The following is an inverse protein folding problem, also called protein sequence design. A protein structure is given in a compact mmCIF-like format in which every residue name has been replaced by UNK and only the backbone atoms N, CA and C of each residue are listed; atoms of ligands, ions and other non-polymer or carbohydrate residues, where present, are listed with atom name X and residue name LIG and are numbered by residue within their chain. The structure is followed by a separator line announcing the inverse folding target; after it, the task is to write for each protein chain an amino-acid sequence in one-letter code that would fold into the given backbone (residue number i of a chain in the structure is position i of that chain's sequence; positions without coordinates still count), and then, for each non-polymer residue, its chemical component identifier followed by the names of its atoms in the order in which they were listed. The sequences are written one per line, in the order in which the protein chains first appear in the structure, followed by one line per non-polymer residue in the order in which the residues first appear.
data_IF_800143815523
#
_entry.id   IF_800143815523
#
_cell.length_a   1.000
_cell.length_b   1.000
_cell.length_c   1.000
_cell.angle_alpha   90.00
_cell.angle_beta   90.00
_cell.angle_gamma   90.00
#
_symmetry.space_group_name_H-M   'P 1'
#
loop_
_entity.id
_entity.type
_entity.pdbx_description
1 polymer ?
#
# COMPACT_ATOMS: atom_id res chain seq x y z
N UNK A 1 -16.13 -10.78 -0.83
CA UNK A 1 -15.75 -9.69 -0.04
C UNK A 1 -14.59 -10.01 -0.34
N UNK A 2 -13.28 -8.99 -0.31
CA UNK A 2 -12.59 -9.10 -0.24
C UNK A 2 -11.38 -9.53 0.82
N UNK A 3 -10.50 -10.97 0.99
CA UNK A 3 -10.12 -11.78 1.87
C UNK A 3 -9.76 -10.91 3.40
N UNK A 4 -8.64 -9.90 2.48
CA UNK A 4 -8.12 -8.71 3.45
C UNK A 4 -8.97 -7.90 4.46
N UNK A 5 -10.09 -7.64 4.13
CA UNK A 5 -11.01 -7.56 5.08
C UNK A 5 -11.48 -8.03 6.11
N UNK A 6 -11.67 -9.17 6.12
CA UNK A 6 -11.87 -10.16 7.47
C UNK A 6 -10.48 -9.96 7.98
N UNK A 7 -9.15 -10.02 7.52
CA UNK A 7 -7.79 -10.10 8.22
C UNK A 7 -7.51 -8.58 8.65
N UNK A 8 -8.19 -7.07 8.62
CA UNK A 8 -7.74 -6.38 8.99
C UNK A 8 -9.21 -6.20 10.25
N UNK A 9 -9.97 -7.02 10.35
CA UNK A 9 -10.76 -7.07 11.53
C UNK A 9 -9.91 -7.82 12.60
N UNK A 10 -9.22 -8.69 12.12
CA UNK A 10 -8.17 -9.42 13.01
C UNK A 10 -7.04 -8.35 13.50
N UNK A 11 -6.65 -7.41 12.87
CA UNK A 11 -5.86 -6.53 12.80
C UNK A 11 -6.14 -5.72 13.84
N UNK A 12 -7.30 -5.05 13.65
CA UNK A 12 -7.53 -3.83 14.43
C UNK A 12 -7.55 -4.73 15.79
N UNK A 13 -8.76 -6.07 16.01
CA UNK A 13 -8.66 -6.70 17.22
C UNK A 13 -7.52 -6.84 18.02
N UNK A 14 -6.33 -7.17 17.50
CA UNK A 14 -5.00 -6.41 18.07
C UNK A 14 -4.70 -5.46 18.65
N UNK A 15 -4.48 -4.93 17.88
CA UNK A 15 -3.89 -3.12 18.02
C UNK A 15 -5.00 -2.58 19.15
N UNK A 16 -5.88 -2.80 19.35
CA UNK A 16 -6.90 -1.98 20.41
C UNK A 16 -6.36 -3.27 21.91
N UNK A 17 -5.71 -4.15 21.64
CA UNK A 17 -4.76 -5.03 22.68
C UNK A 17 -4.11 -3.42 23.71
N UNK A 18 -3.31 -2.74 22.72
CA UNK A 18 -2.25 -1.91 22.94
C UNK A 18 -2.39 -0.72 23.25
N UNK A 19 -4.26 -0.06 22.99
CA UNK A 19 -4.48 1.01 22.85
C UNK A 19 -4.50 1.79 21.62
N UNK A 20 -4.17 1.16 20.32
CA UNK A 20 -3.88 1.77 19.18
C UNK A 20 -4.86 1.22 18.48
N UNK A 21 -5.02 1.73 17.01
CA UNK A 21 -6.39 1.21 16.27
C UNK A 21 -5.62 1.48 14.66
N UNK A 22 -6.33 0.90 14.15
CA UNK A 22 -6.13 1.13 12.60
C UNK A 22 -6.48 3.28 11.71
N UNK A 23 -5.86 2.97 11.03
CA UNK A 23 -6.41 4.37 10.38
C UNK A 23 -7.15 5.17 9.87
N UNK A 24 -7.86 6.12 10.55
CA UNK A 24 -9.46 6.57 9.29
C UNK A 24 -9.34 6.13 7.87
N UNK A 25 -10.21 6.15 7.33
CA UNK A 25 -10.53 5.77 6.11
C UNK A 25 -10.40 7.06 5.30
N UNK A 26 -9.90 6.79 4.25
CA UNK A 26 -9.40 8.15 3.10
C UNK A 26 -11.06 8.42 2.27
N UNK A 27 -10.81 10.04 2.65
CA UNK A 27 -12.39 10.56 1.78
C UNK A 27 -12.23 10.16 0.30
N UNK A 28 -13.32 10.75 -0.61
CA UNK A 28 -13.63 10.77 -2.05
C UNK A 28 -12.74 11.70 -2.59
N UNK A 29 -12.94 13.43 -1.45
CA UNK A 29 -11.72 14.61 -2.19
C UNK A 29 -10.36 13.96 -2.44
N UNK A 30 -9.83 13.51 -0.63
CA UNK A 30 -8.68 13.23 -0.73
C UNK A 30 -8.09 12.13 -1.86
N UNK A 31 -9.22 11.47 -2.25
CA UNK A 31 -8.65 10.60 -3.44
C UNK A 31 -8.80 10.87 -4.57
N UNK A 32 -9.67 12.01 -4.74
CA UNK A 32 -9.55 12.84 -5.79
C UNK A 32 -7.90 13.59 -6.05
N UNK A 33 -7.29 14.44 -5.02
CA UNK A 33 -6.92 14.95 -4.95
C UNK A 33 -5.10 13.88 -5.06
N UNK A 34 -4.77 12.92 -4.53
CA UNK A 34 -3.93 11.88 -4.86
C UNK A 34 -4.00 11.22 -6.32
N UNK A 35 -5.03 11.11 -6.73
CA UNK A 35 -5.19 10.82 -8.48
C UNK A 35 -4.80 11.81 -9.16
N UNK A 36 -4.88 13.01 -9.08
CA UNK A 36 -4.59 14.11 -9.73
C UNK A 36 -2.78 14.50 -9.61
N UNK A 37 -2.32 14.15 -8.40
CA UNK A 37 -0.63 14.36 -8.48
C UNK A 37 -0.51 13.27 -8.72
N UNK A 38 -0.47 12.04 -8.86
CA UNK A 38 -0.06 10.54 -9.62
C UNK A 38 -0.01 11.12 -10.69
N UNK A 39 -0.91 11.54 -11.46
CA UNK A 39 -0.80 12.23 -12.73
C UNK A 39 0.56 12.78 -13.28
N UNK A 40 0.35 13.82 -12.08
CA UNK A 40 1.84 14.90 -12.22
C UNK A 40 2.73 14.49 -12.01
N UNK A 41 2.71 13.96 -10.76
CA UNK A 41 4.51 13.46 -10.47
C UNK A 41 4.72 11.96 -11.00
N UNK A 42 4.30 10.68 -11.00
CA UNK A 42 4.70 9.92 -11.13
C UNK A 42 4.01 9.09 -12.87
N UNK A 43 3.36 10.14 -13.93
CA UNK A 43 2.79 9.97 -15.00
C UNK A 43 1.88 8.85 -15.09
N UNK A 44 1.35 9.01 -16.18
CA UNK A 44 0.09 7.78 -17.13
C UNK A 44 0.20 6.20 -16.15
N UNK A 45 0.67 6.57 -14.40
CA UNK A 45 -0.19 5.31 -13.96
C UNK A 45 -1.40 5.38 -13.62
N UNK A 46 -1.88 4.17 -13.88
CA UNK A 46 -3.50 3.20 -13.67
C UNK A 46 -3.01 2.62 -12.15
N UNK A 47 -3.59 3.51 -11.10
CA UNK A 47 -4.00 3.00 -9.69
C UNK A 47 -5.50 2.07 -10.02
N UNK A 48 -5.21 0.21 -9.36
CA UNK A 48 -6.21 -0.22 -9.51
C UNK A 48 -7.44 0.48 -8.17
N UNK A 49 -8.74 0.21 -9.02
CA UNK A 49 -10.01 0.78 -7.79
C UNK A 49 -9.69 -0.43 -6.48
N UNK A 50 -9.02 -1.57 -6.35
CA UNK A 50 -9.14 -2.10 -5.14
C UNK A 50 -7.78 -1.79 -4.34
N UNK A 51 -7.09 -1.02 -5.12
CA UNK A 51 -6.25 -0.47 -3.61
C UNK A 51 -6.63 1.04 -3.03
N UNK A 52 -7.48 1.46 -4.10
CA UNK A 52 -8.93 2.61 -3.75
C UNK A 52 -9.45 2.25 -3.09
N UNK A 53 -10.51 1.27 -3.17
CA UNK A 53 -10.78 0.32 -1.87
C UNK A 53 -10.53 0.05 -0.51
N UNK A 54 -9.20 -0.35 -1.05
CA UNK A 54 -8.37 -0.25 0.74
C UNK A 54 -8.55 1.32 1.05
N UNK A 55 -7.94 1.88 0.49
CA UNK A 55 -7.46 3.20 1.47
C UNK A 55 -9.25 3.55 1.78
N UNK A 56 -10.18 3.44 1.37
CA UNK A 56 -11.34 3.54 1.41
C UNK A 56 -12.08 2.84 2.75
N UNK A 57 -11.51 1.88 3.15
CA UNK A 57 -11.29 1.06 4.54
C UNK A 57 -10.12 1.53 5.53
N UNK A 58 -9.20 2.18 5.43
CA UNK A 58 -8.21 2.67 6.00
C UNK A 58 -7.26 3.27 4.91
N UNK A 59 -6.59 4.23 5.97
CA UNK A 59 -5.71 4.99 5.10
C UNK A 59 -4.05 4.41 5.10
N UNK A 60 -3.68 3.33 4.66
CA UNK A 60 -2.59 3.03 4.51
C UNK A 60 -2.48 1.94 6.08
N UNK A 61 -1.10 1.09 5.99
CA UNK A 61 -1.20 0.32 7.31
C UNK A 61 0.35 0.26 7.39
N UNK A 62 0.34 0.08 9.13
CA UNK A 62 1.67 0.02 9.30
C UNK A 62 1.70 -1.32 10.30
N UNK A 63 1.82 -2.54 10.52
CA UNK A 63 1.63 -3.60 10.98
C UNK A 63 2.39 -5.51 11.24
N UNK A 64 2.97 -5.11 12.41
CA UNK A 64 3.99 -6.20 12.53
C UNK A 64 5.20 -6.00 11.37
N UNK A 65 5.91 -4.84 10.97
CA UNK A 65 6.53 -5.17 9.91
C UNK A 65 6.07 -4.88 8.65
N UNK A 66 4.84 -5.13 8.37
CA UNK A 66 4.16 -4.88 6.93
C UNK A 66 3.46 -3.30 7.29
N UNK A 67 4.17 -3.01 5.74
CA UNK A 67 3.53 -1.23 5.31
C UNK A 67 3.03 -0.90 4.39
N UNK A 68 1.56 -1.10 3.96
CA UNK A 68 1.16 -0.65 3.00
C UNK A 68 0.74 0.61 2.71
N UNK A 69 1.12 1.18 1.68
CA UNK A 69 1.30 2.74 1.21
C UNK A 69 -0.15 3.77 1.57
N UNK A 70 -0.03 4.65 2.32
CA UNK A 70 -1.61 5.79 2.36
C UNK A 70 -1.31 6.71 1.15
N UNK A 71 -2.26 7.77 1.37
CA UNK A 71 -2.76 8.97 0.89
C UNK A 71 -1.30 9.54 1.33
N UNK A 72 -0.03 10.29 0.81
CA UNK A 72 0.60 11.26 1.22
C UNK A 72 -0.23 12.63 2.19
N UNK A 73 0.48 12.81 3.12
CA UNK A 73 -0.26 13.82 4.16
C UNK A 73 -0.46 14.63 4.07
N UNK A 74 0.71 15.47 2.93
CA UNK A 74 0.39 17.04 2.31
C UNK A 74 -1.03 17.17 1.62
N UNK A 75 -1.66 15.70 0.82
CA UNK A 75 -3.34 15.96 0.15
C UNK A 75 -4.17 15.39 1.40
N UNK A 76 -3.94 15.05 2.68
CA UNK A 76 -5.06 14.95 3.47
C UNK A 76 -5.90 15.58 4.03
N UNK A 77 -7.21 16.06 4.67
CA UNK A 77 -8.11 17.15 4.98
C UNK A 77 -7.85 17.78 6.05
N UNK A 78 -7.26 16.48 6.76
CA UNK A 78 -7.15 16.54 8.08
C UNK A 78 -5.80 16.07 8.67
N UNK A 79 -5.26 16.99 9.80
CA UNK A 79 -3.84 16.26 10.67
C UNK A 79 -4.06 14.54 10.94
N UNK A 80 -3.54 13.41 10.57
CA UNK A 80 -3.33 12.23 11.35
C UNK A 80 -2.51 12.17 12.27
N UNK A 81 -2.96 11.38 13.47
CA UNK A 81 -2.49 10.83 14.83
C UNK A 81 -1.26 10.23 14.36
N UNK A 82 -1.06 9.39 13.30
CA UNK A 82 0.01 8.56 13.24
C UNK A 82 0.81 8.71 12.02
N UNK A 83 1.83 8.67 11.62
CA UNK A 83 3.08 9.05 10.68
C UNK A 83 1.91 8.21 9.04
N UNK A 84 1.81 8.25 7.92
CA UNK A 84 1.59 7.90 6.97
C UNK A 84 2.89 7.86 5.92
N UNK A 85 2.98 6.36 5.64
CA UNK A 85 3.92 5.98 4.81
C UNK A 85 3.02 6.41 3.33
N UNK A 86 3.32 7.56 2.34
CA UNK A 86 2.52 7.98 1.47
C UNK A 86 2.60 7.65 0.45
N UNK A 87 1.89 6.99 -0.47
CA UNK A 87 2.07 5.86 -1.78
C UNK A 87 3.27 7.01 -3.03
N UNK A 88 2.50 8.41 -2.97
CA UNK A 88 3.51 9.06 -4.25
C UNK A 88 4.93 9.90 -3.25
N UNK A 89 5.21 9.89 -2.19
CA UNK A 89 6.40 9.75 -1.74
C UNK A 89 7.28 8.94 -1.72
N UNK A 90 6.98 7.63 -1.53
CA UNK A 90 7.30 6.31 -1.45
C UNK A 90 8.37 5.86 -2.73
N UNK A 91 6.72 5.70 -3.86
CA UNK A 91 7.52 5.74 -5.06
C UNK A 91 9.01 6.72 -5.60
N UNK A 92 8.41 7.75 -5.43
CA UNK A 92 9.67 9.06 -5.61
C UNK A 92 10.82 8.05 -5.13
N UNK A 93 10.97 7.75 -4.08
CA UNK A 93 12.34 7.55 -3.39
C UNK A 93 13.02 6.19 -4.32
N UNK A 94 11.89 5.21 -4.28
CA UNK A 94 11.92 3.95 -4.94
C UNK A 94 12.68 4.15 -6.06
N UNK A 95 11.79 5.25 -7.41
CA UNK A 95 12.08 5.87 -8.19
C UNK A 95 13.65 6.49 -8.62
N UNK A 96 14.48 6.54 -7.69
CA UNK A 96 15.83 7.22 -7.52
C UNK A 96 16.62 6.17 -8.06
N UNK A 97 16.32 4.44 -8.43
CA UNK A 97 16.95 3.89 -8.60
C UNK A 97 15.98 3.71 -9.89
N UNK A 98 16.42 3.54 -10.91
CA UNK A 98 16.04 3.52 -12.34
C UNK A 98 15.61 2.17 -12.73
N UNK A 99 16.18 1.31 -11.83
CA UNK A 99 15.19 -0.39 -12.31
C UNK A 99 14.39 -0.45 -11.84
N UNK A 100 14.06 0.38 -10.20
CA UNK A 100 12.75 -0.35 -9.57
C UNK A 100 11.72 0.98 -10.29
N UNK A 101 12.23 1.48 -11.33
CA UNK A 101 10.96 2.37 -12.10
C UNK A 101 9.98 1.58 -12.96
N UNK A 102 10.04 0.48 -13.47
CA UNK A 102 9.64 -1.12 -14.20
C UNK A 102 8.24 -1.44 -13.18
N UNK A 103 8.32 -0.94 -11.67
CA UNK A 103 7.50 -1.69 -10.35
C UNK A 103 6.96 -0.26 -10.28
N UNK A 104 5.72 -0.33 -9.78
CA UNK A 104 4.35 0.68 -8.43
C UNK A 104 4.76 -0.30 -7.58
N UNK A 105 4.86 0.28 -6.53
CA UNK A 105 4.72 0.33 -5.12
C UNK A 105 3.74 0.01 -4.58
N UNK A 106 3.25 -0.62 -3.25
CA UNK A 106 2.17 -0.30 -3.16
C UNK A 106 2.34 -0.55 -1.36
N UNK A 107 3.62 -0.97 -1.18
CA UNK A 107 3.77 -1.04 0.47
C UNK A 107 5.15 -2.21 0.31
N UNK A 108 5.58 -2.08 1.43
CA UNK A 108 6.97 -3.15 1.48
C UNK A 108 6.93 -3.67 3.26
N UNK A 109 7.84 -4.45 3.35
CA UNK A 109 7.95 -4.93 4.81
C UNK A 109 9.48 -5.07 5.45
N UNK A 110 10.24 -5.24 6.18
CA UNK A 110 11.44 -5.54 6.69
C UNK A 110 12.15 -6.25 5.29
N UNK A 111 11.48 -7.55 4.81
CA UNK A 111 12.49 -8.37 3.82
C UNK A 111 11.76 -8.26 2.37
N UNK A 112 10.23 -7.85 1.64
CA UNK A 112 9.43 -7.77 0.88
C UNK A 112 9.13 -6.57 0.11
N UNK A 113 9.18 -5.98 -0.94
CA UNK A 113 8.29 -5.02 -1.61
C UNK A 113 7.25 -6.05 -2.41
N UNK A 114 5.91 -5.03 -1.98
CA UNK A 114 4.16 -5.63 -2.75
C UNK A 114 4.35 -4.34 -3.70
N UNK A 115 4.22 -4.93 -5.11
CA UNK A 115 4.86 -3.83 -6.64
C UNK A 115 3.53 -4.82 -7.22
N UNK A 116 3.33 -3.65 -8.51
CA UNK A 116 2.71 -4.18 -9.40
C UNK A 116 3.78 -4.09 -10.77
N UNK A 117 4.36 -5.18 -11.72
CA UNK A 117 5.36 -4.88 -12.77
C UNK A 117 4.58 -4.59 -13.77
N UNK A 118 4.80 -3.35 -14.45
CA UNK A 118 4.42 -2.49 -15.41
C UNK A 118 5.19 -3.92 -16.65
N UNK A 119 5.86 -4.43 -17.15
CA UNK A 119 6.20 -5.17 -18.36
C UNK A 119 5.49 -6.66 -17.74
N UNK A 120 5.19 -6.96 -17.36
CA UNK A 120 4.31 -8.42 -16.66
C UNK A 120 3.07 -7.99 -17.14
N UNK A 121 2.44 -7.11 -16.26
CA UNK A 121 0.94 -6.87 -15.78
C UNK A 121 0.60 -7.32 -15.00
N UNK A 122 1.29 -8.10 -13.86
CA UNK A 122 1.32 -8.83 -12.77
C UNK A 122 1.30 -7.98 -11.42
N UNK A 123 0.74 -8.46 -10.50
CA UNK A 123 1.36 -8.19 -8.88
C UNK A 123 2.18 -9.20 -8.66
N UNK A 124 3.13 -8.63 -7.96
CA UNK A 124 4.35 -9.06 -7.50
C UNK A 124 5.15 -8.66 -5.82
N UNK A 125 5.39 -9.78 -4.96
CA UNK A 125 6.12 -9.80 -4.32
C UNK A 125 7.87 -10.27 -4.63
N UNK A 126 8.70 -8.99 -4.17
CA UNK A 126 9.95 -9.25 -4.43
C UNK A 126 10.96 -9.34 -3.16
N UNK A 127 11.56 -9.99 -3.17
CA UNK A 127 12.95 -9.78 -1.84
C UNK A 127 13.59 -8.25 -1.94
N UNK A 128 13.22 -8.11 -0.99
CA UNK A 128 14.01 -6.62 -0.74
C UNK A 128 15.34 -6.10 -1.00
N UNK A 129 16.34 -7.28 -0.91
CA UNK A 129 17.34 -6.71 -0.95
C UNK A 129 17.91 -7.23 -2.53
N UNK A 130 17.32 -8.11 -3.17
CA UNK A 130 17.30 -8.69 -4.19
C UNK A 130 17.16 -8.17 -5.28
N UNK A 131 15.64 -7.88 -5.38
CA UNK A 131 14.59 -7.79 -6.20
C UNK A 131 14.11 -9.34 -7.09
N UNK A 132 14.52 -10.26 -6.16
CA UNK A 132 14.41 -11.35 -6.82
C UNK A 132 12.46 -11.77 -6.60
N UNK A 133 12.07 -12.14 -7.51
CA UNK A 133 10.44 -12.19 -7.65
C UNK A 133 10.77 -13.74 -6.42
N UNK A 134 9.56 -13.36 -5.75
CA UNK A 134 8.86 -14.52 -4.69
C UNK A 134 7.55 -15.03 -5.28
N UNK A 135 6.76 -14.00 -5.49
CA UNK A 135 5.77 -14.58 -5.48
C UNK A 135 4.73 -13.49 -6.57
N UNK A 136 3.70 -14.06 -7.59
CA UNK A 136 3.02 -13.70 -8.36
C UNK A 136 1.47 -14.03 -8.20
N UNK A 137 0.81 -12.75 -8.49
CA UNK A 137 -0.58 -12.60 -7.90
C UNK A 137 -1.44 -11.63 -9.24
N UNK A 138 -2.73 -12.13 -9.18
CA UNK A 138 -3.81 -12.07 -10.23
C UNK A 138 -4.12 -10.80 -10.05
N UNK A 139 -4.22 -10.62 -8.54
CA UNK A 139 -4.90 -8.71 -8.61
C UNK A 139 -3.98 -8.10 -6.81
N UNK A 140 -4.16 -6.76 -6.68
CA UNK A 140 -4.07 -6.41 -5.58
C UNK A 140 -4.92 -6.84 -4.77
N UNK A 141 -5.88 -7.38 -4.14
CA UNK A 141 -6.38 -7.89 -3.50
C UNK A 141 -5.59 -9.18 -3.19
N UNK A 142 -5.21 -10.20 -3.65
CA UNK A 142 -5.30 -11.18 -3.66
C UNK A 142 -3.34 -11.17 -3.17
N UNK A 143 -2.58 -9.77 -3.38
CA UNK A 143 -1.40 -9.21 -2.60
C UNK A 143 -1.29 -9.20 -1.62
N UNK A 144 -2.45 -8.13 -1.24
CA UNK A 144 -2.50 -7.72 -0.12
C UNK A 144 -3.25 -8.19 1.03
N UNK A 145 -3.82 -9.42 1.03
CA UNK A 145 -4.23 -10.41 1.73
C UNK A 145 -3.15 -11.37 2.13
N UNK A 146 -2.55 -11.61 1.17
CA UNK A 146 -1.21 -12.67 1.26
C UNK A 146 -0.41 -12.06 2.23
N UNK A 147 -0.12 -10.79 2.10
CA UNK A 147 1.08 -9.33 3.03
C UNK A 147 0.27 -10.13 4.59
N UNK A 148 -1.26 -9.29 4.64
CA UNK A 148 -1.57 -9.45 5.85
C UNK A 148 -1.63 -10.48 6.34
N UNK A 149 -1.62 -11.63 5.73
CA UNK A 149 -2.05 -13.29 6.64
C UNK A 149 -0.29 -13.74 7.10
N UNK A 150 0.54 -13.60 6.30
CA UNK A 150 1.94 -13.38 6.66
C UNK A 150 2.05 -12.14 8.09
N UNK A 151 1.52 -11.15 8.17
CA UNK A 151 1.57 -10.60 9.50
C UNK A 151 1.11 -10.97 10.74
N UNK A 152 0.63 -12.23 10.51
CA UNK A 152 -0.51 -12.26 11.82
C UNK A 152 0.11 -13.30 12.22
N UNK A 153 0.90 -14.13 11.50
CA UNK A 153 1.63 -15.90 12.14
C UNK A 153 3.11 -15.44 13.22
#
# INVERSE_FOLDING_TARGET
MPQWKELLIEVEKIESKYDSSLRNPVSNSEIIKMKQTIQKKLGNIIIPESYIEFLKNVNGLDFNGLVIYGVDETLLDNEVDEEVQGFIETNEIWYENDWQKQYIFFGDSDTAWYCYDLNEGVYVELDKPSGTLIKSFDSFDSMVSDALEASLL
#
